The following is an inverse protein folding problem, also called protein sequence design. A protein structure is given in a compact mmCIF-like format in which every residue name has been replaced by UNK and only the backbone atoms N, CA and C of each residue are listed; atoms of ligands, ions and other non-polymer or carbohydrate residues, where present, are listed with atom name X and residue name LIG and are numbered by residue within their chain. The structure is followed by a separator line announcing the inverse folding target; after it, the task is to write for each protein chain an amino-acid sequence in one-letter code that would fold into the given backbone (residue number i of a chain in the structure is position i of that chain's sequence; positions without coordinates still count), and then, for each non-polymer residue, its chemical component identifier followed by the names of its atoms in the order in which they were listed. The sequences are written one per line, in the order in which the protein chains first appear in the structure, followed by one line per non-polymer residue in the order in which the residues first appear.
data_IF_849945546441
#
_entry.id   IF_849945546441
#
_cell.length_a   1.000
_cell.length_b   1.000
_cell.length_c   1.000
_cell.angle_alpha   90.00
_cell.angle_beta   90.00
_cell.angle_gamma   90.00
#
_symmetry.space_group_name_H-M   'P 1'
#
loop_
_entity.id
_entity.type
_entity.pdbx_description
1 polymer ?
#
# COMPACT_ATOMS: atom_id res chain seq x y z
N UNK A 1 -2.06 -11.38 -8.31
CA UNK A 1 -1.97 -9.96 -8.05
C UNK A 1 -1.67 -9.67 -6.74
N UNK A 2 -2.40 -9.78 -5.67
CA UNK A 2 -1.87 -9.46 -4.15
C UNK A 2 -0.51 -9.04 -4.48
N UNK A 3 0.60 -9.40 -4.54
CA UNK A 3 2.13 -9.33 -4.06
C UNK A 3 2.61 -7.98 -5.40
N UNK A 4 1.57 -7.92 -6.02
CA UNK A 4 2.13 -6.28 -6.88
C UNK A 4 1.43 -5.60 -6.42
N UNK A 5 0.22 -5.51 -5.58
CA UNK A 5 -0.38 -4.64 -4.54
C UNK A 5 0.85 -4.27 -3.37
N UNK A 6 1.52 -5.06 -2.85
CA UNK A 6 2.24 -5.37 -1.56
C UNK A 6 3.21 -4.63 -2.17
N UNK A 7 4.21 -5.27 -3.68
CA UNK A 7 4.84 -4.29 -3.79
C UNK A 7 5.19 -2.86 -4.15
N UNK A 8 3.54 -2.51 -4.74
CA UNK A 8 3.60 -1.15 -5.04
C UNK A 8 3.98 -0.41 -3.90
N UNK A 9 2.94 -0.61 -2.62
CA UNK A 9 2.79 -0.26 -1.33
C UNK A 9 4.47 -0.18 -0.64
N UNK A 10 5.06 -0.85 -1.04
CA UNK A 10 6.59 -1.10 -0.44
C UNK A 10 7.64 -0.84 -1.30
N UNK A 11 7.63 -0.27 -2.44
CA UNK A 11 8.85 -0.10 -3.34
C UNK A 11 8.41 1.39 -3.58
N UNK A 12 7.17 2.04 -3.58
CA UNK A 12 6.76 2.97 -4.01
C UNK A 12 6.38 4.16 -3.00
N UNK A 13 4.64 3.56 -2.44
CA UNK A 13 4.48 4.66 -1.42
C UNK A 13 5.06 4.89 0.05
N UNK A 14 6.12 3.55 -0.31
CA UNK A 14 6.86 3.62 1.18
C UNK A 14 7.82 4.53 1.28
N UNK A 15 8.76 4.63 -0.21
CA UNK A 15 9.30 5.44 -0.16
C UNK A 15 8.94 6.67 -0.66
N UNK A 16 8.02 6.85 -1.08
CA UNK A 16 7.69 8.33 -1.03
C UNK A 16 7.32 8.76 -0.08
N UNK A 17 6.55 8.06 1.11
CA UNK A 17 6.63 8.73 2.83
C UNK A 17 8.09 9.26 3.01
N UNK A 18 8.99 7.93 2.71
CA UNK A 18 9.85 8.30 3.58
C UNK A 18 10.78 9.56 3.10
N UNK A 19 10.81 9.49 1.61
CA UNK A 19 11.63 10.68 1.04
C UNK A 19 10.90 11.94 1.34
N UNK A 20 9.51 12.54 1.48
CA UNK A 20 8.72 13.55 1.60
C UNK A 20 8.66 14.09 2.67
N UNK A 21 9.13 13.01 4.03
CA UNK A 21 9.84 13.14 5.33
C UNK A 21 10.99 14.02 5.17
N UNK A 22 11.55 13.32 4.64
CA UNK A 22 13.05 13.71 4.56
C UNK A 22 13.34 15.28 3.76
N UNK A 23 12.52 15.54 2.83
CA UNK A 23 12.50 16.87 2.08
C UNK A 23 11.62 18.01 2.44
N UNK A 24 10.61 17.16 3.92
CA UNK A 24 10.11 17.95 5.08
C UNK A 24 8.75 18.46 3.61
N UNK A 25 8.27 17.83 3.24
CA UNK A 25 7.17 18.29 2.14
C UNK A 25 5.59 16.70 2.89
N UNK A 26 5.38 17.92 3.54
CA UNK A 26 3.76 17.11 5.07
C UNK A 26 3.01 17.07 3.39
N UNK A 27 2.29 17.33 2.86
CA UNK A 27 1.09 17.11 1.91
C UNK A 27 1.21 15.69 1.09
N UNK A 28 2.54 15.83 0.31
CA UNK A 28 3.08 15.15 -0.43
C UNK A 28 3.20 13.44 0.53
N UNK A 29 4.14 13.71 1.47
CA UNK A 29 4.34 12.45 2.92
C UNK A 29 2.95 11.91 3.13
N UNK A 30 2.02 12.70 3.15
CA UNK A 30 0.67 12.04 3.46
C UNK A 30 -0.12 11.18 2.47
N UNK A 31 -0.74 12.46 1.56
CA UNK A 31 -1.11 11.70 0.44
C UNK A 31 -0.58 11.03 -0.49
N UNK A 32 0.57 11.06 -0.69
CA UNK A 32 1.08 9.86 -2.43
C UNK A 32 2.46 8.89 -0.96
N UNK A 33 2.18 9.11 -0.03
CA UNK A 33 2.89 7.85 0.79
C UNK A 33 1.69 7.27 1.80
N UNK A 34 1.50 7.93 2.75
CA UNK A 34 0.73 7.37 4.28
C UNK A 34 -0.57 6.85 3.72
N UNK A 35 -1.47 7.71 2.86
CA UNK A 35 -2.45 7.58 2.18
C UNK A 35 -2.71 6.13 1.39
N UNK A 36 -1.86 6.41 0.36
CA UNK A 36 -1.72 5.29 -0.37
C UNK A 36 -1.33 3.66 0.45
N UNK A 37 -0.54 3.95 1.24
CA UNK A 37 -0.42 2.57 1.85
C UNK A 37 -1.60 2.10 2.61
N UNK A 38 -2.35 2.98 2.98
CA UNK A 38 -3.32 2.35 4.15
C UNK A 38 -4.88 2.16 3.20
N UNK A 39 -4.90 2.31 1.86
CA UNK A 39 -5.29 2.40 0.67
C UNK A 39 -5.00 0.78 0.35
N UNK A 40 -3.50 0.86 0.15
CA UNK A 40 -2.88 -1.13 -0.32
C UNK A 40 -3.17 -2.03 0.38
N UNK A 41 -2.88 -1.70 1.52
CA UNK A 41 -3.43 -2.70 2.71
C UNK A 41 -5.24 -3.21 3.14
N UNK A 42 -5.75 -2.30 2.28
CA UNK A 42 -7.19 -2.31 2.32
C UNK A 42 -7.55 -3.50 1.75
N UNK A 43 -6.94 -2.87 0.41
CA UNK A 43 -6.97 -3.97 -1.09
C UNK A 43 -6.60 -5.22 -0.58
N UNK A 44 -5.30 -5.65 0.15
CA UNK A 44 -4.42 -6.68 0.11
C UNK A 44 -5.48 -7.74 1.32
N UNK A 45 -5.73 -6.64 2.52
CA UNK A 45 -6.88 -7.59 3.58
C UNK A 45 -7.88 -8.48 2.53
N UNK A 46 -8.84 -7.38 1.50
CA UNK A 46 -10.01 -7.48 0.63
C UNK A 46 -9.90 -8.82 -0.23
N UNK A 47 -8.38 -9.12 -0.85
CA UNK A 47 -7.79 -10.31 -1.71
C UNK A 47 -7.71 -11.24 -0.98
N UNK A 48 -7.26 -11.04 -0.14
CA UNK A 48 -6.89 -11.90 0.82
C UNK A 48 -7.84 -12.54 1.44
N UNK A 49 -9.45 -12.28 1.94
CA UNK A 49 -10.36 -12.68 2.57
C UNK A 49 -10.96 -13.12 1.24
N UNK A 50 -11.00 -12.91 -0.34
CA UNK A 50 -11.67 -13.50 -1.23
C UNK A 50 -10.85 -14.74 -1.46
N UNK A 51 -9.48 -14.77 -1.57
CA UNK A 51 -8.74 -15.80 -1.91
C UNK A 51 -9.55 -17.04 -0.58
N UNK A 52 -8.78 -16.48 0.14
CA UNK A 52 -9.40 -17.38 1.65
C UNK A 52 -10.71 -18.01 1.66
N UNK A 53 -11.68 -17.63 0.90
CA UNK A 53 -13.14 -17.53 0.47
C UNK A 53 -13.28 -18.52 -0.43
N UNK A 54 -12.86 -18.20 -1.17
CA UNK A 54 -12.82 -19.26 -2.86
C UNK A 54 -12.13 -20.49 -3.16
N UNK A 55 -10.47 -20.60 -2.22
CA UNK A 55 -10.03 -21.09 -2.44
C UNK A 55 -10.90 -22.65 -2.54
N UNK A 56 -11.20 -23.45 -3.03
CA UNK A 56 -11.44 -24.94 -3.32
C UNK A 56 -10.65 -26.27 -2.62
N UNK A 57 -10.82 -26.84 -1.92
CA UNK A 57 -9.78 -28.09 -1.51
C UNK A 57 -9.68 -28.84 -2.60
#
# INVERSE_FOLDING_TARGET
HIDQVLFEMYMKHRMRAYQAFFHVNPDYAYWYGWAMMVKDLGEIRELAQTMRATHKK
#
